data_IF_555147371160
#
_entry.id   IF_555147371160
#
_cell.length_a   1.000
_cell.length_b   1.000
_cell.length_c   1.000
_cell.angle_alpha   90.00
_cell.angle_beta   90.00
_cell.angle_gamma   90.00
#
_symmetry.space_group_name_H-M   'P 1'
#
loop_
_entity.id
_entity.type
_entity.pdbx_description
1 polymer ?
#
# COMPACT_ATOMS: atom_id res chain seq x y z
N UNK A 1 3.62 -18.45 0.79
CA UNK A 1 2.80 -17.69 1.42
C UNK A 1 3.47 -16.68 2.37
N UNK A 2 4.09 -15.52 2.71
CA UNK A 2 4.31 -15.14 3.62
C UNK A 2 3.44 -13.85 4.41
N UNK A 3 1.77 -13.61 3.96
CA UNK A 3 0.87 -12.99 3.79
C UNK A 3 -0.23 -13.74 3.52
N UNK A 4 -1.22 -13.71 4.68
CA UNK A 4 -2.84 -14.55 4.03
C UNK A 4 -3.40 -13.01 2.69
N UNK A 5 -3.66 -12.75 1.66
CA UNK A 5 -4.34 -12.02 0.83
C UNK A 5 -5.61 -11.85 1.25
N UNK A 6 -6.46 -10.72 1.06
CA UNK A 6 -8.11 -10.47 1.05
C UNK A 6 -8.20 -10.33 -0.36
N UNK A 7 -9.38 -10.10 -0.42
CA UNK A 7 -9.81 -9.55 -1.86
C UNK A 7 -9.28 -8.00 -1.61
N UNK A 8 -9.00 -7.43 -3.07
CA UNK A 8 -8.71 -6.20 -3.36
C UNK A 8 -9.87 -5.67 -3.82
N UNK A 9 -10.75 -4.74 -2.66
CA UNK A 9 -12.08 -3.91 -3.06
C UNK A 9 -11.80 -2.82 -3.59
N UNK A 10 -12.18 -2.23 -4.92
CA UNK A 10 -11.86 -0.77 -5.73
C UNK A 10 -10.66 -1.11 -6.43
N UNK A 11 -10.22 0.52 -6.44
CA UNK A 11 -9.40 0.68 -7.58
C UNK A 11 -8.04 1.42 -6.03
N UNK A 12 -6.84 0.74 -6.40
CA UNK A 12 -5.77 1.65 -6.13
C UNK A 12 -5.43 2.88 -6.19
N UNK A 13 -5.38 3.70 -5.64
CA UNK A 13 -4.62 5.47 -6.22
C UNK A 13 -4.19 6.07 -5.46
N UNK A 14 -3.94 7.37 -5.47
CA UNK A 14 -3.32 8.77 -4.39
C UNK A 14 -4.92 9.26 -3.63
N UNK A 15 -4.51 9.26 -2.61
CA UNK A 15 -5.52 9.61 -2.12
C UNK A 15 -6.42 8.53 -0.73
N UNK A 16 -6.50 7.73 -1.17
CA UNK A 16 -6.02 6.31 -0.25
C UNK A 16 -5.05 6.64 1.15
N UNK A 17 -5.71 5.72 2.17
CA UNK A 17 -5.13 5.42 3.14
C UNK A 17 -4.48 4.11 2.87
N UNK A 18 -2.84 3.64 3.56
CA UNK A 18 -2.60 2.20 4.06
C UNK A 18 -2.35 2.32 5.04
N UNK A 19 -2.50 1.57 5.65
CA UNK A 19 -2.71 0.95 7.41
C UNK A 19 -1.95 -0.56 7.52
N UNK A 20 -1.07 -0.27 8.56
CA UNK A 20 0.14 -1.33 9.04
C UNK A 20 -0.05 -1.25 10.37
N UNK A 21 -0.55 -2.59 10.86
CA UNK A 21 -1.29 -2.27 12.17
C UNK A 21 -2.05 -1.28 12.68
N UNK A 22 -1.37 -0.58 13.87
CA UNK A 22 -1.81 1.01 14.00
C UNK A 22 -1.00 1.92 13.62
N UNK A 23 0.02 1.91 12.80
CA UNK A 23 0.70 2.93 11.44
C UNK A 23 -0.66 2.84 10.45
N UNK A 24 -0.33 4.48 10.14
CA UNK A 24 -1.37 5.01 9.01
C UNK A 24 -0.64 5.70 7.91
N UNK A 25 -0.90 5.53 6.41
CA UNK A 25 0.23 6.40 5.52
C UNK A 25 -0.64 6.47 4.79
N UNK A 26 -1.07 8.03 4.34
CA UNK A 26 -1.15 8.77 3.32
C UNK A 26 -0.83 8.31 2.00
N UNK A 27 -1.37 7.61 1.04
CA UNK A 27 -0.98 6.93 -0.67
C UNK A 27 -0.78 8.30 -1.45
N UNK A 28 0.37 8.16 -1.92
CA UNK A 28 0.63 9.40 -2.20
C UNK A 28 0.95 9.79 -3.77
N UNK A 29 1.53 8.08 -4.22
CA UNK A 29 1.23 7.53 -5.97
C UNK A 29 1.09 6.46 -5.92
N UNK A 30 0.75 5.42 -7.43
CA UNK A 30 0.71 4.31 -7.40
C UNK A 30 1.01 4.38 -9.07
N UNK A 31 2.41 3.15 -8.72
CA UNK A 31 2.53 2.41 -10.16
C UNK A 31 1.58 1.75 -10.67
N UNK A 32 1.80 1.98 -12.52
CA UNK A 32 0.79 1.58 -13.42
C UNK A 32 0.59 -0.04 -13.17
N UNK A 33 1.27 -0.82 -12.74
CA UNK A 33 0.76 -2.03 -12.50
C UNK A 33 0.95 -2.64 -10.93
N UNK A 34 0.63 -1.98 -10.27
CA UNK A 34 0.74 -2.41 -8.48
C UNK A 34 -0.81 -2.89 -8.29
N UNK A 35 -1.30 -2.30 -8.94
CA UNK A 35 -3.19 -2.63 -8.55
C UNK A 35 -3.14 -3.86 -9.30
N UNK A 36 -2.81 -4.34 -10.25
CA UNK A 36 -2.86 -5.77 -10.85
C UNK A 36 -1.94 -6.62 -10.35
N UNK A 37 -0.66 -6.78 -10.15
CA UNK A 37 0.19 -7.54 -9.24
C UNK A 37 -0.42 -7.87 -7.77
N UNK A 38 -0.73 -6.72 -6.96
CA UNK A 38 -1.39 -6.59 -5.79
C UNK A 38 -2.65 -7.82 -5.98
N UNK A 39 -3.80 -7.23 -6.51
CA UNK A 39 -5.09 -8.21 -7.23
C UNK A 39 -4.68 -9.50 -7.47
N UNK A 40 -3.91 -9.76 -8.39
CA UNK A 40 -3.61 -11.40 -8.93
C UNK A 40 -2.88 -12.46 -8.15
N UNK A 41 -1.73 -11.37 -7.55
CA UNK A 41 -0.55 -12.15 -6.64
C UNK A 41 -0.67 -11.76 -5.28
N UNK A 42 -1.28 -11.30 -5.16
CA UNK A 42 -1.11 -10.34 -3.25
C UNK A 42 0.75 -9.92 -3.06
N UNK A 43 1.16 -9.29 -4.13
CA UNK A 43 2.33 -8.47 -4.40
C UNK A 43 2.33 -7.20 -4.61
N UNK A 44 3.08 -6.74 -4.23
CA UNK A 44 3.32 -5.23 -4.14
C UNK A 44 4.59 -4.71 -3.10
N UNK A 45 5.15 -3.95 -3.62
CA UNK A 45 6.55 -2.97 -3.14
C UNK A 45 6.00 -1.00 -2.58
N UNK A 46 5.84 -1.09 -1.48
CA UNK A 46 5.68 0.16 -0.53
C UNK A 46 6.91 1.16 -0.42
N UNK A 47 6.82 2.53 -0.54
CA UNK A 47 8.38 2.75 -0.49
C UNK A 47 7.47 4.03 0.39
N UNK A 48 8.52 4.49 1.42
CA UNK A 48 8.24 5.49 2.35
C UNK A 48 8.58 6.62 2.24
N UNK A 49 8.60 7.43 1.11
CA UNK A 49 9.47 8.44 0.75
C UNK A 49 8.44 9.82 0.56
N UNK A 50 7.03 9.38 0.41
CA UNK A 50 5.91 10.55 0.14
C UNK A 50 6.67 11.08 -1.06
N UNK A 51 7.08 10.47 -2.64
CA UNK A 51 7.13 10.83 -3.72
C UNK A 51 5.17 10.64 -3.90
N UNK A 52 5.20 12.09 -5.36
CA UNK A 52 3.23 12.15 -5.75
C UNK A 52 3.66 11.75 -7.13
N UNK A 53 4.77 10.91 -7.74
CA UNK A 53 4.67 10.61 -9.26
C UNK A 53 5.68 9.12 -8.95
N UNK A 54 4.91 8.25 -9.42
CA UNK A 54 5.05 6.82 -9.42
C UNK A 54 6.68 6.88 -10.37
N UNK A 55 7.31 6.47 -9.94
CA UNK A 55 8.85 6.03 -10.69
C UNK A 55 8.80 4.84 -11.27
N UNK A 56 8.36 3.61 -10.37
CA UNK A 56 8.35 2.26 -10.88
C UNK A 56 6.45 1.69 -10.91
N UNK A 57 6.19 0.98 -12.07
CA UNK A 57 5.21 0.44 -12.22
C UNK A 57 4.21 -0.30 -11.15
N UNK A 58 5.28 -1.55 -10.50
CA UNK A 58 5.02 -2.54 -8.87
C UNK A 58 4.85 -1.20 -7.92
N UNK A 59 5.08 -0.40 -7.57
CA UNK A 59 5.22 0.56 -6.30
C UNK A 59 4.65 1.28 -6.21
N UNK A 60 3.63 0.91 -4.99
CA UNK A 60 2.97 2.43 -4.33
C UNK A 60 3.73 3.12 -3.14
N UNK A 61 3.51 4.41 -3.25
CA UNK A 61 4.23 5.38 -2.46
C UNK A 61 3.44 6.13 -1.32
N UNK A 62 3.93 5.88 -0.06
CA UNK A 62 3.44 5.91 0.77
C UNK A 62 3.94 7.38 1.70
N UNK A 63 3.16 8.39 2.10
CA UNK A 63 3.74 9.56 3.70
C UNK A 63 3.91 8.80 4.69
N UNK A 64 5.16 9.09 4.90
CA UNK A 64 5.46 8.81 6.42
C UNK A 64 7.17 8.09 6.84
N UNK A 65 6.95 7.56 8.20
CA UNK A 65 8.62 6.90 8.20
C UNK A 65 8.42 5.61 7.92
N UNK A 66 9.94 5.14 7.24
CA UNK A 66 9.65 3.77 7.13
C UNK A 66 9.13 3.02 8.80
N UNK A 67 8.48 1.74 8.71
CA UNK A 67 8.26 0.93 9.80
C UNK A 67 9.86 0.09 9.76
N UNK A 68 9.97 0.07 11.84
CA UNK A 68 10.86 -0.44 11.89
C UNK A 68 11.20 -1.90 12.23
N UNK A 69 9.86 -2.39 11.80
CA UNK A 69 9.65 -4.07 11.97
C UNK A 69 8.13 -4.20 11.60
N UNK A 70 7.76 -5.45 11.13
CA UNK A 70 6.71 -6.22 10.44
C UNK A 70 6.26 -7.76 11.38
N UNK A 71 5.82 -6.99 12.78
CA UNK A 71 5.45 -8.09 13.62
C UNK A 71 4.33 -9.44 12.40
N UNK A 72 4.96 -10.62 13.01
CA UNK A 72 3.52 -11.56 12.48
C UNK A 72 2.46 -11.15 13.76
N UNK A 73 1.26 -11.13 11.88
CA UNK A 73 -0.23 -11.00 12.25
C UNK A 73 -0.23 -10.09 12.01
N UNK A 74 0.48 -8.64 11.80
CA UNK A 74 0.03 -7.74 11.68
C UNK A 74 -0.98 -7.48 9.80
N UNK A 75 -2.05 -6.66 10.44
CA UNK A 75 -2.75 -6.26 9.23
C UNK A 75 -2.23 -5.41 8.37
N UNK A 76 -2.33 -5.22 6.86
CA UNK A 76 -1.94 -4.16 5.78
C UNK A 76 -3.21 -4.11 5.30
N UNK A 77 -3.94 -2.90 5.44
CA UNK A 77 -5.19 -2.65 4.85
C UNK A 77 -4.91 -0.98 3.48
N UNK A 78 -5.55 -1.01 2.82
CA UNK A 78 -5.79 -0.38 2.10
C UNK A 78 -7.55 0.38 2.07
N UNK A 79 -7.81 1.40 2.16
CA UNK A 79 -8.71 2.28 2.68
C UNK A 79 -9.03 3.57 2.05
N UNK A 80 -10.17 4.12 1.99
CA UNK A 80 -11.04 5.35 1.90
C UNK A 80 -10.99 6.03 2.70
N UNK A 81 -10.10 7.13 2.98
CA UNK A 81 -10.48 7.86 4.22
C UNK A 81 -11.79 8.59 4.11
N UNK A 82 -12.60 8.48 5.37
CA UNK A 82 -13.75 8.75 5.10
C UNK A 82 -13.51 9.76 5.48
N UNK A 83 -14.15 11.06 5.38
CA UNK A 83 -14.58 12.36 5.61
C UNK A 83 -15.48 12.05 7.19
#
# INVERSE_FOLDING_TARGET
FIHCHGELKGALHPGLQFSLGQHRYPVTAVGSVAEDNLRELGHVTLRFDGLKEAEFPGTVYVAGPVPDDIAPGSVLKFESVKE
#
